data_IF_171299313080
#
_entry.id   IF_171299313080
#
_cell.length_a   1.000
_cell.length_b   1.000
_cell.length_c   1.000
_cell.angle_alpha   90.00
_cell.angle_beta   90.00
_cell.angle_gamma   90.00
#
_symmetry.space_group_name_H-M   'P 1'
#
loop_
_entity.id
_entity.type
_entity.pdbx_description
1 polymer ?
#
# COMPACT_ATOMS: atom_id res chain seq x y z
N UNK A 1 -33.88 -33.76 5.89
CA UNK A 1 -33.97 -32.54 6.66
C UNK A 1 -32.70 -31.61 5.71
N UNK A 2 -32.75 -30.47 5.34
CA UNK A 2 -31.47 -29.31 4.65
C UNK A 2 -31.90 -28.42 5.01
N UNK A 3 -31.13 -27.49 5.88
CA UNK A 3 -31.46 -26.26 6.79
C UNK A 3 -30.57 -25.37 5.55
N UNK A 4 -31.69 -24.30 5.22
CA UNK A 4 -31.49 -23.03 5.58
C UNK A 4 -30.22 -22.32 5.22
N UNK A 5 -30.28 -21.64 4.29
CA UNK A 5 -30.52 -19.68 3.92
C UNK A 5 -29.51 -18.36 4.52
N UNK A 6 -29.86 -17.87 3.20
CA UNK A 6 -29.08 -16.31 3.86
C UNK A 6 -27.58 -16.25 3.74
N UNK A 7 -27.25 -14.50 3.09
CA UNK A 7 -26.78 -13.81 2.75
C UNK A 7 -25.66 -13.67 1.88
N UNK A 8 -25.88 -13.36 0.50
CA UNK A 8 -24.98 -12.51 -0.39
C UNK A 8 -24.61 -11.34 0.58
N UNK A 9 -23.98 -11.05 1.35
CA UNK A 9 -23.57 -9.71 2.09
C UNK A 9 -22.46 -8.97 0.95
N UNK A 10 -23.35 -7.72 0.83
CA UNK A 10 -22.53 -7.05 -0.26
C UNK A 10 -21.65 -5.88 1.09
N UNK A 11 -20.16 -6.86 0.88
CA UNK A 11 -19.30 -6.17 1.67
C UNK A 11 -19.29 -4.57 0.73
N UNK A 12 -19.24 -3.56 2.08
CA UNK A 12 -18.95 -2.27 1.28
C UNK A 12 -17.85 -2.46 0.53
N UNK A 13 -17.36 -2.47 -0.48
CA UNK A 13 -15.88 -1.86 -0.68
C UNK A 13 -15.32 -0.92 -0.36
N UNK A 14 -15.17 -1.17 1.12
CA UNK A 14 -13.84 -0.01 1.20
C UNK A 14 -12.98 0.06 0.39
N UNK A 15 -13.30 1.20 -0.58
CA UNK A 15 -12.37 2.08 -1.39
C UNK A 15 -10.77 2.43 -0.22
N UNK A 16 -10.53 1.61 0.13
CA UNK A 16 -9.31 1.57 0.74
C UNK A 16 -8.21 2.19 -0.30
N UNK A 17 -8.20 3.65 -0.48
CA UNK A 17 -7.16 4.09 -1.36
C UNK A 17 -5.94 3.94 -0.74
N UNK A 18 -5.05 3.27 -1.87
CA UNK A 18 -3.93 2.69 -1.50
C UNK A 18 -2.96 4.02 -0.44
N UNK A 19 -2.72 3.67 0.74
CA UNK A 19 -2.09 4.18 1.62
C UNK A 19 -0.28 4.70 0.84
N UNK A 20 -0.57 5.82 0.12
CA UNK A 20 0.98 6.06 -0.71
C UNK A 20 1.63 7.16 0.27
N UNK A 21 2.87 7.17 0.30
CA UNK A 21 3.77 8.30 0.69
C UNK A 21 4.60 8.75 -0.29
N UNK A 22 4.75 9.87 -0.97
CA UNK A 22 6.24 10.52 -1.57
C UNK A 22 7.03 11.30 -0.59
N UNK A 23 7.80 10.82 -0.99
CA UNK A 23 9.11 11.65 -0.03
C UNK A 23 10.53 12.07 -1.27
N UNK A 24 10.44 13.18 -1.91
CA UNK A 24 10.54 13.59 -2.59
C UNK A 24 10.91 13.06 -3.95
N UNK A 25 11.56 12.32 -4.46
CA UNK A 25 12.01 11.44 -5.12
C UNK A 25 11.25 9.82 -5.05
N UNK A 26 11.15 9.65 -3.86
CA UNK A 26 10.85 8.57 -3.72
C UNK A 26 8.97 7.93 -3.51
N UNK A 27 8.34 6.95 -3.71
CA UNK A 27 7.00 7.01 -3.32
C UNK A 27 7.04 5.47 -3.06
N UNK A 28 6.54 5.41 -1.80
CA UNK A 28 6.28 4.12 -1.31
C UNK A 28 4.80 4.08 -1.35
N UNK A 29 4.13 2.45 -1.62
CA UNK A 29 2.93 2.66 -1.80
C UNK A 29 2.23 1.23 -0.76
N UNK A 30 1.55 1.67 0.18
CA UNK A 30 1.37 0.58 1.11
C UNK A 30 -0.44 0.02 0.08
N UNK A 31 -0.39 -0.92 0.21
CA UNK A 31 -1.38 -1.72 -0.78
C UNK A 31 -2.00 -2.80 0.95
N UNK A 32 -3.45 -1.95 0.95
CA UNK A 32 -3.96 -2.61 2.08
C UNK A 32 -3.99 -4.11 2.09
N UNK A 33 -3.90 -4.86 1.03
CA UNK A 33 -3.78 -6.05 1.25
C UNK A 33 -2.98 -6.97 0.51
N UNK A 34 -1.36 -6.11 0.69
CA UNK A 34 -0.13 -6.93 -0.31
C UNK A 34 0.78 -5.99 0.37
N UNK A 35 1.97 -6.71 -0.35
CA UNK A 35 3.58 -5.98 0.24
C UNK A 35 3.38 -4.60 -0.06
N UNK A 36 4.24 -3.65 0.75
CA UNK A 36 5.14 -2.20 -0.12
C UNK A 36 5.75 -2.12 -1.23
N UNK A 37 5.33 -1.15 -1.90
CA UNK A 37 6.14 -1.07 -3.44
C UNK A 37 6.95 0.26 -3.25
N UNK A 38 7.91 -0.01 -3.22
CA UNK A 38 8.86 1.50 -2.95
C UNK A 38 9.40 1.50 -4.94
N UNK A 39 9.18 2.59 -5.39
CA UNK A 39 9.36 3.32 -6.26
C UNK A 39 9.92 4.37 -6.33
N UNK A 40 10.91 4.70 -6.98
CA UNK A 40 12.16 6.03 -7.84
C UNK A 40 11.47 6.58 -8.76
N UNK A 41 11.08 7.43 -8.58
CA UNK A 41 10.20 8.60 -9.91
C UNK A 41 10.95 9.09 -10.13
N UNK A 42 12.30 9.61 -9.65
CA UNK A 42 13.01 10.19 -10.99
C UNK A 42 13.84 9.66 -11.61
N UNK A 43 14.19 8.02 -11.64
CA UNK A 43 14.98 7.46 -12.51
C UNK A 43 13.93 6.34 -13.55
N UNK A 44 12.37 6.44 -12.67
CA UNK A 44 11.67 5.06 -12.94
C UNK A 44 10.27 5.81 -12.70
N UNK A 45 9.61 6.53 -13.79
CA UNK A 45 8.61 7.53 -14.11
C UNK A 45 7.45 6.19 -14.23
N UNK A 46 7.53 5.14 -15.04
CA UNK A 46 5.75 4.57 -14.86
C UNK A 46 6.45 3.58 -13.91
N UNK A 47 6.67 3.73 -12.92
CA UNK A 47 6.34 2.96 -11.71
C UNK A 47 6.84 1.23 -12.16
N UNK A 48 7.66 1.06 -13.05
CA UNK A 48 7.82 -0.47 -13.41
C UNK A 48 8.12 -1.40 -12.91
N UNK A 49 8.70 -1.28 -11.61
CA UNK A 49 10.00 -1.82 -11.12
C UNK A 49 9.63 -1.43 -9.71
N UNK A 50 9.39 -2.56 -8.69
CA UNK A 50 9.57 -2.37 -6.95
C UNK A 50 10.43 -2.95 -6.60
N UNK A 51 11.13 -1.64 -5.99
CA UNK A 51 12.58 -1.65 -5.56
C UNK A 51 12.69 -1.83 -4.02
N UNK A 52 11.32 -2.40 -3.60
CA UNK A 52 10.70 -2.27 -2.00
C UNK A 52 12.26 -3.56 -1.58
N UNK A 53 12.19 -4.66 -2.59
CA UNK A 53 13.13 -5.82 -2.17
C UNK A 53 14.33 -5.68 -2.07
N UNK A 54 14.75 -4.66 -3.43
CA UNK A 54 16.25 -4.33 -3.09
C UNK A 54 17.10 -3.17 -2.15
N UNK A 55 15.78 -2.58 -1.30
CA UNK A 55 15.75 -1.37 -0.74
C UNK A 55 15.04 -1.51 0.90
N UNK A 56 15.05 -2.88 1.32
CA UNK A 56 14.10 -2.78 2.08
C UNK A 56 14.24 -1.83 3.43
N UNK A 57 15.24 -1.05 3.53
CA UNK A 57 16.08 -0.17 4.69
C UNK A 57 15.14 1.22 4.33
N UNK A 58 15.06 1.34 3.21
CA UNK A 58 14.18 2.68 2.70
C UNK A 58 12.98 2.59 2.64
N UNK A 59 12.14 1.46 2.66
CA UNK A 59 10.43 1.19 2.77
C UNK A 59 10.69 1.31 4.51
N UNK A 60 11.19 0.64 5.03
CA UNK A 60 11.11 0.86 6.54
C UNK A 60 10.76 2.11 6.97
N UNK A 61 12.04 3.07 6.62
CA UNK A 61 12.56 4.71 7.31
C UNK A 61 11.02 5.17 6.86
N UNK A 62 10.20 4.75 4.87
CA UNK A 62 9.42 5.61 4.34
C UNK A 62 7.58 5.02 5.08
N UNK A 63 7.95 3.99 5.55
CA UNK A 63 6.51 3.29 6.67
C UNK A 63 6.60 4.02 8.08
N UNK A 64 7.54 4.10 8.58
CA UNK A 64 7.58 4.98 9.79
C UNK A 64 7.26 6.16 9.45
N UNK A 65 7.75 6.84 8.66
CA UNK A 65 6.97 8.35 8.06
C UNK A 65 5.68 8.38 8.09
N UNK A 66 5.05 7.71 7.06
CA UNK A 66 3.68 7.29 6.87
C UNK A 66 3.22 7.00 8.28
N UNK A 67 3.49 5.62 8.98
CA UNK A 67 2.64 5.80 10.40
C UNK A 67 2.93 7.00 11.17
N UNK A 68 3.85 7.94 11.14
CA UNK A 68 4.02 9.24 11.91
C UNK A 68 2.90 10.02 11.40
N UNK A 69 2.86 10.26 9.78
CA UNK A 69 2.11 10.88 9.14
C UNK A 69 0.28 10.92 9.18
N UNK A 70 0.02 9.55 9.37
CA UNK A 70 -1.49 9.30 10.05
C UNK A 70 -1.94 9.39 11.65
N UNK A 71 -0.37 9.33 12.31
CA UNK A 71 -0.59 9.23 14.14
C UNK A 71 -1.08 11.20 14.47
N UNK A 72 -1.33 12.10 13.34
CA UNK A 72 -1.49 13.66 13.33
C UNK A 72 -2.11 13.81 13.19
#
# INVERSE_FOLDING_TARGET
MLRGTEGEQYTPRALAWPKAVRDGDWKLVMQSKGRPKLYHISQDRNETKSLAAEFPDRVDKMKQFHAKLLAG
#
